data_IF_170507730492
#
_entry.id   IF_170507730492
#
_cell.length_a   1.000
_cell.length_b   1.000
_cell.length_c   1.000
_cell.angle_alpha   90.00
_cell.angle_beta   90.00
_cell.angle_gamma   90.00
#
_symmetry.space_group_name_H-M   'P 1'
#
loop_
_entity.id
_entity.type
_entity.pdbx_description
1 polymer ?
#
# COMPACT_ATOMS: atom_id res chain seq x y z
N UNK A 1 -31.71 31.27 -58.80
CA UNK A 1 -30.24 30.46 -58.12
C UNK A 1 -30.03 31.42 -58.26
N UNK A 2 -28.53 31.75 -57.29
CA UNK A 2 -28.07 30.47 -56.69
C UNK A 2 -28.13 30.80 -54.95
N UNK A 3 -28.28 29.98 -54.50
CA UNK A 3 -27.89 29.55 -52.75
C UNK A 3 -26.51 29.91 -52.66
N UNK A 4 -26.76 31.24 -51.92
CA UNK A 4 -25.23 30.94 -50.85
C UNK A 4 -24.89 29.89 -49.95
N UNK A 5 -23.84 29.27 -49.71
CA UNK A 5 -22.82 28.44 -49.43
C UNK A 5 -22.63 29.39 -48.08
N UNK A 6 -23.26 29.53 -47.05
CA UNK A 6 -21.72 29.66 -45.99
C UNK A 6 -22.80 29.25 -44.81
N UNK A 7 -21.92 27.76 -44.43
CA UNK A 7 -21.53 27.23 -42.97
C UNK A 7 -22.85 27.48 -41.96
N UNK A 8 -23.37 27.02 -41.80
CA UNK A 8 -24.56 26.91 -40.24
C UNK A 8 -23.99 25.67 -39.60
N UNK A 9 -23.04 25.09 -39.69
CA UNK A 9 -22.90 23.77 -39.22
C UNK A 9 -21.77 23.87 -37.99
N UNK A 10 -21.75 25.09 -36.82
CA UNK A 10 -21.28 25.30 -35.83
C UNK A 10 -21.59 24.35 -34.77
N UNK A 11 -20.89 23.10 -34.69
CA UNK A 11 -20.39 22.17 -33.80
C UNK A 11 -21.27 21.81 -32.55
N UNK A 12 -22.33 21.16 -33.19
CA UNK A 12 -22.53 19.98 -32.10
C UNK A 12 -21.58 19.11 -31.59
N UNK A 13 -19.90 19.94 -31.02
CA UNK A 13 -19.00 18.76 -30.04
C UNK A 13 -19.07 19.18 -28.69
N UNK A 14 -20.04 19.64 -27.87
CA UNK A 14 -19.60 19.72 -26.55
C UNK A 14 -18.96 17.92 -26.16
N UNK A 15 -17.60 18.11 -26.20
CA UNK A 15 -16.74 17.00 -26.07
C UNK A 15 -17.21 17.10 -24.71
N UNK A 16 -18.10 15.53 -24.54
CA UNK A 16 -18.54 14.86 -23.26
C UNK A 16 -17.11 14.75 -22.74
N UNK A 17 -16.61 15.54 -22.07
CA UNK A 17 -15.74 15.35 -21.25
C UNK A 17 -15.91 14.06 -19.91
N UNK A 18 -16.02 12.97 -20.61
CA UNK A 18 -15.74 11.49 -20.18
C UNK A 18 -14.81 11.91 -19.02
N UNK A 19 -14.92 11.75 -17.87
CA UNK A 19 -14.39 11.72 -16.69
C UNK A 19 -14.06 9.90 -16.93
N UNK A 20 -13.23 9.58 -17.83
CA UNK A 20 -12.76 8.41 -17.55
C UNK A 20 -12.50 8.00 -16.14
N UNK A 21 -13.14 7.49 -15.48
CA UNK A 21 -13.26 7.55 -13.87
C UNK A 21 -11.99 6.01 -14.23
N UNK A 22 -10.69 6.11 -14.14
CA UNK A 22 -10.05 5.30 -14.47
C UNK A 22 -10.16 4.79 -13.16
N UNK A 23 -10.51 3.44 -13.69
CA UNK A 23 -11.29 2.12 -12.56
C UNK A 23 -9.45 2.13 -11.90
N UNK A 24 -8.96 2.27 -10.74
CA UNK A 24 -7.55 2.27 -10.21
C UNK A 24 -7.99 0.69 -9.76
N UNK A 25 -7.14 -0.28 -10.79
CA UNK A 25 -7.08 -1.61 -10.01
C UNK A 25 -6.25 -1.89 -8.55
N UNK A 26 -6.65 -2.10 -7.65
CA UNK A 26 -6.15 -2.68 -6.66
C UNK A 26 -5.70 -3.40 -6.16
N UNK A 27 -4.02 -3.85 -5.95
CA UNK A 27 -3.86 -5.33 -6.19
C UNK A 27 -4.04 -5.68 -4.65
N UNK A 28 -4.06 -6.87 -4.33
CA UNK A 28 -3.83 -7.25 -2.68
C UNK A 28 -2.59 -8.18 -2.76
N UNK A 29 -1.99 -8.03 -2.14
CA UNK A 29 -0.66 -8.71 -1.64
C UNK A 29 -0.43 -9.03 -0.58
N UNK A 30 0.20 -10.27 0.01
CA UNK A 30 0.73 -10.38 1.23
C UNK A 30 1.97 -10.69 1.28
N UNK A 31 2.81 -9.87 2.16
CA UNK A 31 4.44 -10.01 2.12
C UNK A 31 4.95 -10.14 3.60
N UNK A 32 5.63 -10.62 3.74
CA UNK A 32 6.58 -11.36 5.37
C UNK A 32 8.05 -10.22 5.16
N UNK A 33 7.79 -9.61 6.27
CA UNK A 33 9.16 -9.19 6.74
C UNK A 33 9.68 -9.34 7.84
N UNK A 34 11.13 -9.00 7.89
CA UNK A 34 11.75 -9.55 8.99
C UNK A 34 12.09 -8.14 10.08
N UNK A 35 12.14 -8.37 11.44
CA UNK A 35 12.47 -7.12 12.13
C UNK A 35 14.06 -6.78 11.52
N UNK A 36 14.72 -5.73 11.86
CA UNK A 36 16.09 -5.20 11.34
C UNK A 36 17.09 -6.03 12.11
N UNK A 37 17.28 -6.89 13.31
CA UNK A 37 17.35 -8.22 13.29
C UNK A 37 17.62 -9.66 13.32
N UNK A 38 16.62 -9.26 12.40
CA UNK A 38 16.19 -10.93 11.72
C UNK A 38 15.56 -12.05 12.97
N UNK A 39 15.02 -11.46 14.12
CA UNK A 39 14.31 -12.18 15.21
C UNK A 39 12.96 -12.38 14.78
N UNK A 40 12.21 -11.38 14.59
CA UNK A 40 10.85 -11.77 14.41
C UNK A 40 10.11 -10.94 12.81
N UNK A 41 9.37 -12.22 12.39
CA UNK A 41 8.26 -11.97 10.77
C UNK A 41 7.18 -11.46 11.22
N UNK A 42 7.18 -10.22 10.72
CA UNK A 42 5.53 -9.47 10.16
C UNK A 42 4.96 -9.93 9.15
N UNK A 43 4.03 -10.28 8.95
CA UNK A 43 2.85 -10.21 7.70
C UNK A 43 2.22 -9.36 7.77
N UNK A 44 2.27 -8.87 6.43
CA UNK A 44 0.97 -7.75 6.19
C UNK A 44 0.19 -7.91 5.04
N UNK A 45 -0.98 -7.78 4.85
CA UNK A 45 -1.71 -7.43 3.41
C UNK A 45 -1.90 -6.16 2.95
N UNK A 46 -1.58 -5.55 2.12
CA UNK A 46 -0.90 -4.66 1.54
C UNK A 46 -1.91 -4.57 0.59
N UNK A 47 -2.96 -3.30 0.36
CA UNK A 47 -3.60 -2.84 -0.78
C UNK A 47 -2.63 -1.64 -1.61
N UNK A 48 -2.55 -2.15 -2.94
CA UNK A 48 -1.51 -1.10 -3.58
C UNK A 48 -2.33 -1.32 -4.90
N UNK A 49 -2.46 0.24 -5.09
CA UNK A 49 -2.82 1.09 -6.30
C UNK A 49 -1.93 0.88 -7.58
N UNK A 50 -2.19 0.25 -8.09
CA UNK A 50 -1.36 -0.32 -9.33
C UNK A 50 -0.59 0.97 -9.99
N UNK A 51 -1.52 1.22 -10.57
CA UNK A 51 -1.28 2.91 -11.60
C UNK A 51 -0.45 3.92 -10.81
N UNK A 52 -0.08 3.71 -9.67
CA UNK A 52 0.99 4.56 -8.81
C UNK A 52 2.20 3.76 -7.85
N UNK A 53 1.98 2.67 -8.02
CA UNK A 53 2.55 1.52 -7.29
C UNK A 53 2.65 1.99 -5.42
N UNK A 54 1.73 2.77 -5.28
CA UNK A 54 1.17 2.91 -3.92
C UNK A 54 0.72 2.45 -3.09
N UNK A 55 0.84 2.35 -1.80
CA UNK A 55 -0.06 1.37 -0.75
C UNK A 55 -0.99 2.69 -0.59
N UNK A 56 -2.42 2.13 -0.60
CA UNK A 56 -3.77 2.97 -0.15
C UNK A 56 -4.40 2.40 1.00
N UNK A 57 -3.85 0.70 1.17
CA UNK A 57 -4.50 0.47 2.60
C UNK A 57 -4.13 -1.04 3.11
N UNK A 58 -4.24 -1.39 4.34
CA UNK A 58 -3.31 -2.44 5.46
C UNK A 58 -4.79 -2.92 5.47
N UNK A 59 -4.72 -4.52 5.33
CA UNK A 59 -5.83 -4.85 5.93
C UNK A 59 -5.83 -6.20 6.90
N UNK A 60 -4.82 -6.59 7.13
CA UNK A 60 -3.94 -7.65 8.16
C UNK A 60 -2.64 -7.47 8.58
N UNK A 61 -2.23 -7.69 9.75
CA UNK A 61 -1.20 -7.69 10.58
C UNK A 61 -1.05 -8.83 11.21
N UNK A 62 0.57 -9.51 11.16
CA UNK A 62 0.28 -10.29 11.80
C UNK A 62 1.46 -10.93 12.26
N UNK A 63 2.01 -11.16 13.32
CA UNK A 63 3.51 -12.01 13.68
C UNK A 63 3.93 -13.46 13.06
N UNK A 64 4.21 -13.66 12.00
CA UNK A 64 4.34 -14.78 11.04
C UNK A 64 5.47 -15.98 11.95
N UNK A 65 6.22 -15.50 12.25
CA UNK A 65 7.40 -16.89 13.14
C UNK A 65 8.28 -15.44 13.68
N UNK A 66 9.48 -16.68 14.20
CA UNK A 66 10.67 -15.78 14.86
C UNK A 66 11.69 -17.13 14.83
N UNK A 67 13.43 -16.64 14.47
CA UNK A 67 14.42 -16.95 14.01
C UNK A 67 15.52 -17.54 15.28
N UNK A 68 15.12 -16.62 16.49
CA UNK A 68 15.64 -16.63 17.47
C UNK A 68 15.05 -17.51 18.56
N UNK A 69 15.87 -18.45 18.98
CA UNK A 69 15.35 -18.86 20.65
C UNK A 69 15.51 -18.46 21.24
N UNK A 70 13.95 -18.01 22.63
CA UNK A 70 13.83 -17.03 23.74
C UNK A 70 13.61 -15.90 23.22
N UNK A 71 13.13 -15.67 22.02
CA UNK A 71 11.70 -14.48 21.80
C UNK A 71 10.56 -14.77 22.58
N UNK A 72 10.31 -13.78 23.25
CA UNK A 72 8.19 -13.81 23.71
C UNK A 72 7.67 -12.98 24.17
N UNK A 73 6.51 -12.56 24.28
CA UNK A 73 5.97 -11.40 24.73
C UNK A 73 5.80 -10.46 23.29
N UNK A 74 5.78 -11.19 21.72
CA UNK A 74 6.00 -10.42 20.64
C UNK A 74 4.09 -9.67 20.67
N UNK A 75 4.51 -8.45 20.20
CA UNK A 75 3.40 -7.98 19.68
C UNK A 75 3.76 -6.80 18.40
N UNK A 76 2.77 -7.05 17.83
CA UNK A 76 2.75 -6.05 16.43
C UNK A 76 2.17 -4.84 16.94
N UNK A 77 2.10 -2.95 16.02
CA UNK A 77 1.37 -2.46 16.16
C UNK A 77 0.55 -2.30 15.00
N UNK A 78 -0.45 -1.22 15.47
CA UNK A 78 -1.54 -0.66 14.34
C UNK A 78 -0.32 -0.38 12.94
N UNK A 79 -0.22 -0.53 11.32
CA UNK A 79 0.30 -0.03 10.65
C UNK A 79 0.30 1.16 9.94
N UNK A 80 1.39 1.77 9.97
CA UNK A 80 1.06 3.06 8.87
C UNK A 80 1.57 3.36 8.08
N UNK A 81 0.70 4.13 6.98
CA UNK A 81 1.37 4.03 5.48
C UNK A 81 1.76 5.53 5.93
N UNK A 82 3.03 5.66 5.11
CA UNK A 82 4.18 6.29 5.28
C UNK A 82 4.46 6.91 3.70
N UNK A 83 4.71 8.11 3.46
CA UNK A 83 5.34 8.89 2.31
C UNK A 83 4.51 8.87 0.68
N UNK A 84 3.32 8.96 1.09
CA UNK A 84 1.92 9.09 -0.01
C UNK A 84 1.55 7.90 -0.28
N UNK A 85 1.85 6.69 0.65
CA UNK A 85 1.78 5.29 0.11
C UNK A 85 3.16 4.75 -0.59
N UNK A 86 4.26 5.51 -0.46
CA UNK A 86 5.38 5.13 -0.73
C UNK A 86 6.17 3.40 -0.14
N UNK A 87 5.50 3.09 1.27
CA UNK A 87 5.93 2.51 1.95
C UNK A 87 5.22 2.18 3.25
N UNK A 88 5.04 1.24 4.12
CA UNK A 88 4.44 1.17 5.81
C UNK A 88 5.00 0.54 6.54
N UNK A 89 4.58 1.14 7.64
CA UNK A 89 5.63 0.59 8.59
C UNK A 89 4.91 0.01 9.93
N UNK A 90 5.10 -1.08 10.55
CA UNK A 90 5.16 -1.82 11.42
C UNK A 90 5.83 -2.07 12.95
N UNK A 91 5.84 -1.00 13.73
CA UNK A 91 6.59 -1.54 14.82
C UNK A 91 6.36 -2.82 15.69
N UNK A 92 7.46 -3.38 15.96
CA UNK A 92 7.13 -5.00 17.19
C UNK A 92 7.75 -4.45 17.87
N UNK A 93 7.31 -5.48 19.33
CA UNK A 93 8.08 -5.16 20.62
C UNK A 93 7.98 -6.59 21.16
N UNK A 94 9.03 -6.95 21.67
CA UNK A 94 9.24 -8.40 21.92
C UNK A 94 10.63 -8.50 23.08
N UNK A 95 10.51 -9.74 23.88
CA UNK A 95 11.50 -9.51 24.53
C UNK A 95 12.39 -10.90 24.10
N UNK A 96 13.80 -10.36 24.01
CA UNK A 96 14.85 -11.52 23.96
C UNK A 96 15.74 -11.28 24.73
N UNK A 97 16.21 -12.46 25.40
CA UNK A 97 17.41 -13.10 25.89
C UNK A 97 16.74 -11.68 27.90
N UNK A 98 15.91 -11.76 28.16
CA UNK A 98 16.07 -11.13 29.45
C UNK A 98 15.14 -9.76 28.91
N UNK A 99 15.76 -9.29 27.80
CA UNK A 99 15.52 -7.83 27.57
C UNK A 99 14.66 -7.40 26.67
N UNK A 100 13.93 -5.67 26.60
CA UNK A 100 12.93 -5.83 26.14
C UNK A 100 13.31 -5.29 24.34
N UNK A 101 12.78 -5.67 23.35
CA UNK A 101 13.51 -4.64 21.90
C UNK A 101 11.96 -4.07 21.24
N UNK A 102 12.57 -3.18 20.78
CA UNK A 102 11.32 -2.02 19.87
C UNK A 102 12.25 -2.17 18.46
N UNK A 103 11.34 -2.56 17.68
CA UNK A 103 11.81 -2.55 16.08
C UNK A 103 10.86 -1.89 15.08
N UNK A 104 11.27 -1.45 13.77
CA UNK A 104 10.23 -0.82 12.95
C UNK A 104 10.57 -2.12 11.98
N UNK A 105 9.59 -2.71 11.80
CA UNK A 105 9.45 -3.49 10.22
C UNK A 105 8.89 -2.36 9.03
N UNK A 106 9.89 -2.62 7.67
CA UNK A 106 9.03 -1.25 6.58
C UNK A 106 8.70 -2.41 5.43
N UNK A 107 7.47 -2.33 4.89
CA UNK A 107 6.91 -2.89 3.67
C UNK A 107 6.69 -1.87 2.62
N UNK A 108 6.97 -2.29 1.29
CA UNK A 108 7.20 -1.70 0.46
C UNK A 108 6.40 -2.08 -0.48
N UNK A 109 6.16 -1.62 -2.02
CA UNK A 109 4.64 -1.77 -2.91
C UNK A 109 5.32 -3.19 -3.78
N UNK A 110 6.54 -2.84 -3.80
CA UNK A 110 7.44 -4.07 -5.29
C UNK A 110 7.63 -4.85 -4.30
#
# INVERSE_FOLDING_TARGET
>A
MPVNAKEVLQNENEAWDIEKGNARTILIITKDVWSPSDRVCVRATLQIQDSYGQIVGISNVEICGSLATGVSKMKASTPKICADGSYATVEVTYKYKGKNYHEICTFYPN
#
